data_IF_119842120432
#
_entry.id   IF_119842120432
#
_cell.length_a   1.000
_cell.length_b   1.000
_cell.length_c   1.000
_cell.angle_alpha   90.00
_cell.angle_beta   90.00
_cell.angle_gamma   90.00
#
_symmetry.space_group_name_H-M   'P 1'
#
loop_
_entity.id
_entity.type
_entity.pdbx_description
1 polymer ?
#
# COMPACT_ATOMS: atom_id res chain seq x y z
N UNK A 1 -14.06 9.43 9.47
CA UNK A 1 -12.83 8.81 9.35
C UNK A 1 -11.93 9.45 9.38
N UNK A 2 -11.46 8.79 10.76
CA UNK A 2 -10.43 9.43 11.71
C UNK A 2 -9.39 9.01 11.81
N UNK A 3 -7.92 10.12 11.40
CA UNK A 3 -6.58 10.11 11.36
C UNK A 3 -5.73 8.67 10.71
N UNK A 4 -5.34 9.47 9.75
CA UNK A 4 -4.37 8.77 8.84
C UNK A 4 -3.35 8.08 9.97
N UNK A 5 -3.04 6.68 9.39
CA UNK A 5 -1.97 6.14 10.55
C UNK A 5 -0.59 6.06 9.62
N UNK A 6 0.22 6.15 9.67
CA UNK A 6 1.90 6.59 8.39
C UNK A 6 2.01 5.13 8.51
N UNK A 7 2.32 4.56 7.30
CA UNK A 7 2.66 3.20 6.95
C UNK A 7 4.15 3.50 8.35
N UNK A 8 4.48 2.01 8.81
CA UNK A 8 6.04 1.96 9.43
C UNK A 8 7.05 2.20 8.30
N UNK A 9 8.25 2.70 8.88
CA UNK A 9 9.51 2.61 8.11
C UNK A 9 10.13 1.38 8.51
N UNK A 10 11.27 0.64 7.05
CA UNK A 10 11.63 -0.58 7.24
C UNK A 10 13.34 0.00 7.29
N UNK A 11 13.74 -0.77 8.43
CA UNK A 11 15.09 -0.35 8.56
C UNK A 11 16.05 -1.23 7.41
N UNK A 12 16.90 -0.35 7.14
CA UNK A 12 17.70 -1.46 6.18
C UNK A 12 18.54 -2.27 6.81
N UNK A 13 19.17 -3.91 6.02
CA UNK A 13 19.37 -5.17 7.04
C UNK A 13 20.99 -4.55 6.94
N UNK A 14 21.75 -3.27 6.77
CA UNK A 14 23.10 -3.07 7.06
C UNK A 14 22.94 -2.23 8.27
N UNK A 15 22.13 -1.80 8.90
CA UNK A 15 22.27 -1.09 10.12
C UNK A 15 22.38 -2.18 11.66
N UNK A 16 24.22 -2.29 11.84
CA UNK A 16 24.42 -3.38 12.36
C UNK A 16 23.35 -3.09 13.82
N UNK A 17 23.47 -2.30 14.59
CA UNK A 17 22.64 -1.54 16.07
C UNK A 17 21.10 -2.53 16.01
N UNK A 18 20.12 -1.89 15.14
CA UNK A 18 19.23 -2.57 14.84
C UNK A 18 19.05 -4.02 14.86
N UNK A 19 19.69 -4.72 13.74
CA UNK A 19 19.85 -6.45 13.91
C UNK A 19 20.39 -6.92 15.28
N UNK A 20 21.34 -5.79 16.14
CA UNK A 20 21.62 -6.51 17.41
C UNK A 20 20.40 -6.46 18.29
N UNK A 21 19.92 -5.36 18.29
CA UNK A 21 18.92 -5.28 18.69
C UNK A 21 17.64 -6.52 19.04
N UNK A 22 17.18 -6.65 17.98
CA UNK A 22 16.68 -8.08 17.36
C UNK A 22 17.40 -9.32 17.87
N UNK A 23 18.17 -9.40 17.80
CA UNK A 23 19.46 -10.83 18.33
C UNK A 23 18.92 -10.73 19.85
N UNK A 24 19.59 -9.39 20.24
CA UNK A 24 19.27 -9.25 22.02
C UNK A 24 17.90 -9.74 22.42
N UNK A 25 16.98 -9.22 21.83
CA UNK A 25 15.58 -9.45 22.40
C UNK A 25 14.99 -10.84 22.05
N UNK A 26 15.80 -11.70 21.38
CA UNK A 26 15.43 -13.19 20.59
C UNK A 26 14.42 -12.97 19.99
N UNK A 27 13.70 -11.83 19.11
CA UNK A 27 12.88 -11.62 18.30
C UNK A 27 13.25 -11.94 16.65
N UNK A 28 14.51 -12.54 16.24
CA UNK A 28 15.24 -13.10 15.12
C UNK A 28 14.67 -14.94 15.39
N UNK A 29 14.14 -15.39 15.94
CA UNK A 29 13.42 -16.62 16.39
C UNK A 29 12.57 -17.27 15.50
N UNK A 30 11.25 -15.74 15.44
CA UNK A 30 10.33 -16.12 14.82
C UNK A 30 10.19 -16.46 13.21
N UNK A 31 9.08 -16.84 12.75
CA UNK A 31 9.20 -17.15 11.67
C UNK A 31 8.49 -15.99 10.64
N UNK A 32 9.65 -15.46 9.83
CA UNK A 32 9.54 -14.69 9.03
C UNK A 32 9.00 -14.79 7.33
N UNK A 33 8.63 -13.97 7.11
CA UNK A 33 8.43 -13.68 5.32
C UNK A 33 8.67 -12.49 4.65
N UNK A 34 9.52 -13.22 3.43
CA UNK A 34 10.16 -12.32 2.78
C UNK A 34 9.26 -11.91 1.39
N UNK A 35 9.53 -10.82 1.16
CA UNK A 35 8.61 -10.73 -0.04
C UNK A 35 9.40 -9.32 -0.84
N UNK A 36 8.85 -9.57 -1.64
CA UNK A 36 9.93 -8.46 -3.25
C UNK A 36 9.70 -7.35 -2.58
N UNK A 37 10.43 -6.20 -2.43
CA UNK A 37 10.34 -4.60 -2.48
C UNK A 37 10.27 -4.21 -3.73
N UNK A 38 9.01 -4.00 -4.34
CA UNK A 38 8.94 -3.44 -5.58
C UNK A 38 9.02 -1.44 -5.04
N UNK A 39 9.19 -1.29 -6.38
CA UNK A 39 9.92 -0.10 -5.85
C UNK A 39 8.99 0.79 -6.85
N UNK A 40 8.24 2.12 -6.66
CA UNK A 40 7.07 2.88 -6.90
C UNK A 40 6.80 3.75 -5.65
N UNK A 41 5.62 3.89 -5.64
CA UNK A 41 5.03 4.95 -4.72
C UNK A 41 4.17 3.91 -3.98
N UNK A 42 3.91 4.59 -2.10
CA UNK A 42 2.92 3.88 -1.38
C UNK A 42 1.69 4.65 -1.95
N UNK A 43 0.85 3.41 -1.87
CA UNK A 43 -0.71 4.19 -2.24
C UNK A 43 -1.33 3.42 -1.10
N UNK A 44 -2.45 3.87 -0.48
CA UNK A 44 -3.55 2.87 0.46
C UNK A 44 -4.92 3.58 0.39
N UNK A 45 -5.74 2.56 0.62
CA UNK A 45 -7.17 2.82 0.21
C UNK A 45 -7.72 2.58 2.06
N UNK A 46 -8.16 3.83 2.52
CA UNK A 46 -8.95 3.75 3.62
C UNK A 46 -10.15 3.64 3.13
N UNK A 47 -11.40 2.81 4.27
CA UNK A 47 -12.70 2.58 4.20
C UNK A 47 -13.32 2.82 5.12
N UNK A 48 -14.40 2.80 5.54
CA UNK A 48 -15.34 3.14 6.98
C UNK A 48 -16.48 1.64 6.41
N UNK A 49 -16.64 1.10 5.26
CA UNK A 49 -17.93 0.64 4.17
C UNK A 49 -18.78 1.55 3.86
N UNK A 50 -18.78 3.34 3.72
CA UNK A 50 -19.78 3.41 3.42
C UNK A 50 -18.72 4.46 1.86
N UNK A 51 -17.59 4.79 2.19
CA UNK A 51 -16.90 5.55 1.12
C UNK A 51 -15.46 5.29 1.15
N UNK A 52 -14.50 5.78 -0.09
CA UNK A 52 -12.81 5.37 -0.25
C UNK A 52 -12.30 6.30 -0.14
N UNK A 53 -11.21 6.51 0.60
CA UNK A 53 -10.19 7.15 0.24
C UNK A 53 -8.94 6.68 0.25
N UNK A 54 -8.53 7.71 -0.49
CA UNK A 54 -6.82 7.53 -1.20
C UNK A 54 -5.80 8.06 -0.52
N UNK A 55 -4.75 7.43 -0.01
CA UNK A 55 -3.98 7.79 0.44
C UNK A 55 -2.19 7.47 0.43
N UNK A 56 -1.38 8.57 0.49
CA UNK A 56 -0.29 8.34 0.08
C UNK A 56 0.77 8.72 1.62
N UNK A 57 2.08 7.84 1.41
CA UNK A 57 2.51 8.16 2.53
C UNK A 57 2.36 9.02 3.51
N UNK A 58 2.18 9.84 3.35
CA UNK A 58 2.13 11.34 4.34
C UNK A 58 0.60 12.15 5.19
N UNK A 59 -0.48 11.33 3.78
CA UNK A 59 -1.48 11.56 4.07
C UNK A 59 -2.39 11.73 3.11
N UNK A 60 -3.68 11.97 3.30
CA UNK A 60 -4.96 12.23 2.17
C UNK A 60 -4.35 12.44 0.99
N UNK A 61 -4.87 11.55 -0.39
CA UNK A 61 -4.73 12.52 -1.97
C UNK A 61 -6.02 13.38 -1.66
N UNK A 62 -5.68 14.42 -2.02
CA UNK A 62 -7.10 15.33 -2.17
C UNK A 62 -7.75 15.51 -3.49
N UNK A 63 -9.10 15.54 -3.73
CA UNK A 63 -9.77 15.26 -5.36
C UNK A 63 -9.12 16.12 -5.97
N UNK A 64 -8.59 17.11 -5.93
CA UNK A 64 -7.82 17.93 -6.67
C UNK A 64 -6.40 17.32 -7.21
N UNK A 65 -5.50 16.72 -6.22
CA UNK A 65 -3.99 16.79 -6.10
C UNK A 65 -3.99 15.32 -7.37
N UNK A 66 -3.20 16.14 -8.18
CA UNK A 66 -2.44 15.13 -9.21
C UNK A 66 -1.14 14.57 -8.93
N UNK A 67 -1.51 13.36 -8.18
CA UNK A 67 -1.12 11.73 -7.67
C UNK A 67 -0.81 11.06 -9.01
N UNK A 68 0.50 10.76 -9.35
CA UNK A 68 1.00 10.40 -10.94
C UNK A 68 0.06 10.07 -11.58
N UNK A 69 -0.23 11.50 -12.43
CA UNK A 69 -1.25 12.09 -13.32
C UNK A 69 -2.20 10.67 -13.27
N UNK A 70 -3.33 10.99 -12.07
CA UNK A 70 -4.40 10.99 -11.02
C UNK A 70 -4.52 9.16 -11.62
N UNK A 71 -3.46 8.24 -12.27
CA UNK A 71 -3.67 7.17 -12.12
C UNK A 71 -4.57 6.74 -10.95
N UNK A 72 -3.98 6.95 -9.48
CA UNK A 72 -4.81 7.02 -8.11
C UNK A 72 -6.09 6.84 -8.41
N UNK A 73 -6.85 7.26 -9.08
CA UNK A 73 -8.65 7.32 -9.01
C UNK A 73 -8.64 6.50 -10.05
N UNK A 74 -7.96 6.07 -11.54
CA UNK A 74 -8.09 4.67 -12.06
C UNK A 74 -8.49 3.53 -11.58
N UNK A 75 -7.09 3.28 -10.53
CA UNK A 75 -6.69 2.34 -9.41
C UNK A 75 -8.11 2.02 -8.46
N UNK A 76 -8.32 3.21 -7.44
CA UNK A 76 -9.32 3.39 -6.80
C UNK A 76 -10.66 2.62 -7.78
N UNK A 77 -11.20 3.45 -8.68
CA UNK A 77 -12.11 2.88 -9.58
C UNK A 77 -12.00 1.50 -9.91
N UNK A 78 -11.06 1.02 -10.34
CA UNK A 78 -10.78 -0.48 -10.35
C UNK A 78 -10.79 -1.27 -9.33
N UNK A 79 -10.54 -0.84 -8.18
CA UNK A 79 -10.45 -1.74 -6.34
C UNK A 79 -11.29 -1.55 -6.17
N UNK A 80 -12.45 -0.81 -6.38
CA UNK A 80 -13.30 0.09 -5.44
C UNK A 80 -14.31 -1.56 -4.63
N UNK A 81 -14.93 -2.26 -5.61
CA UNK A 81 -15.69 -3.16 -5.20
C UNK A 81 -14.79 -4.46 -4.18
N UNK A 82 -13.58 -4.55 -4.59
CA UNK A 82 -12.73 -5.52 -3.71
C UNK A 82 -12.41 -4.35 -2.13
N UNK A 83 -12.23 -3.12 -2.19
CA UNK A 83 -11.83 -2.72 -1.05
C UNK A 83 -13.21 -3.23 0.17
N UNK A 84 -14.69 -2.68 -0.41
CA UNK A 84 -15.80 -3.10 0.16
C UNK A 84 -15.84 -4.62 0.33
N UNK A 85 -15.69 -5.58 -0.24
CA UNK A 85 -15.66 -6.94 -0.05
C UNK A 85 -14.53 -7.07 0.93
N UNK A 86 -13.55 -6.60 0.93
CA UNK A 86 -12.60 -6.84 2.25
C UNK A 86 -12.81 -6.07 3.55
N UNK A 87 -13.42 -4.88 3.33
CA UNK A 87 -13.77 -4.67 4.77
C UNK A 87 -15.07 -5.25 4.99
N UNK A 88 -15.96 -5.79 4.31
CA UNK A 88 -17.19 -7.06 5.07
C UNK A 88 -16.54 -7.89 5.23
N UNK A 89 -15.71 -8.88 4.41
CA UNK A 89 -14.88 -9.90 4.90
C UNK A 89 -14.17 -9.47 6.59
N UNK A 90 -13.45 -8.75 6.73
CA UNK A 90 -12.93 -7.66 8.07
C UNK A 90 -14.13 -7.58 9.36
N UNK A 91 -15.08 -7.31 9.06
CA UNK A 91 -16.32 -6.36 9.81
C UNK A 91 -17.08 -7.99 10.29
N UNK A 92 -17.14 -8.82 9.61
CA UNK A 92 -17.54 -9.91 10.05
C UNK A 92 -16.95 -10.88 11.09
N UNK A 93 -15.52 -11.01 10.90
CA UNK A 93 -14.47 -11.48 12.04
C UNK A 93 -14.39 -10.27 12.96
N UNK A 94 -14.69 -9.10 12.70
CA UNK A 94 -14.35 -8.17 13.66
C UNK A 94 -15.58 -6.68 14.17
N UNK A 95 -16.47 -6.86 14.61
CA UNK A 95 -17.53 -6.03 14.34
C UNK A 95 -17.14 -4.90 14.78
N UNK A 96 -16.08 -4.59 16.19
CA UNK A 96 -15.86 -3.33 16.51
C UNK A 96 -15.25 -2.31 15.56
N UNK A 97 -14.80 -3.09 14.01
CA UNK A 97 -13.56 -2.09 13.15
C UNK A 97 -14.94 -0.94 12.71
N UNK A 98 -14.54 0.20 13.05
CA UNK A 98 -14.81 1.25 11.98
C UNK A 98 -13.89 1.87 10.90
N UNK A 99 -12.74 1.53 10.30
CA UNK A 99 -11.83 1.92 9.49
C UNK A 99 -10.81 0.62 9.10
N UNK A 100 -10.88 0.39 8.00
CA UNK A 100 -9.80 -0.33 7.49
C UNK A 100 -8.72 0.34 6.54
N UNK A 101 -7.59 0.36 6.48
CA UNK A 101 -6.71 0.83 5.56
C UNK A 101 -6.02 -0.71 4.93
N UNK A 102 -6.21 -0.71 3.68
CA UNK A 102 -5.36 -1.38 2.87
C UNK A 102 -4.03 -0.88 1.97
N UNK A 103 -3.15 -1.30 2.32
CA UNK A 103 -1.70 -0.61 1.89
C UNK A 103 -1.44 -1.42 0.72
N UNK A 104 -0.43 -0.63 -0.56
CA UNK A 104 -0.34 -1.44 -1.66
C UNK A 104 0.91 -0.55 -2.20
N UNK A 105 1.85 -0.90 -3.00
CA UNK A 105 2.72 -0.17 -4.14
C UNK A 105 2.17 0.00 -5.82
N UNK A 106 1.74 1.58 -5.78
CA UNK A 106 1.74 1.97 -7.55
C UNK A 106 2.70 2.02 -7.83
N UNK A 107 3.04 1.02 -8.92
CA UNK A 107 4.22 1.04 -10.05
C UNK A 107 4.00 0.56 -11.24
N UNK A 108 5.23 1.13 -12.04
CA UNK A 108 4.81 0.70 -13.72
C UNK A 108 4.71 1.87 -14.92
N UNK A 109 3.67 2.09 -15.36
CA UNK A 109 3.73 3.20 -16.45
C UNK A 109 4.63 3.14 -17.44
N UNK A 110 5.65 3.03 -16.86
CA UNK A 110 7.15 3.51 -18.05
C UNK A 110 8.16 1.68 -17.79
N UNK A 111 8.70 1.46 -19.04
CA UNK A 111 9.51 0.49 -18.91
C UNK A 111 10.55 0.73 -20.04
N UNK A 112 11.62 1.57 -19.62
CA UNK A 112 12.80 2.38 -20.29
C UNK A 112 13.75 1.09 -21.05
N UNK A 113 13.18 0.48 -21.98
CA UNK A 113 14.52 -0.46 -22.17
C UNK A 113 14.33 -0.55 -24.23
N UNK A 114 15.75 -0.26 -25.05
CA UNK A 114 15.60 0.19 -26.13
C UNK A 114 14.51 -0.90 -26.89
N UNK A 115 14.53 -2.36 -26.69
CA UNK A 115 13.65 -3.26 -27.37
C UNK A 115 12.17 -3.29 -26.94
N UNK A 116 12.35 -2.91 -26.01
CA UNK A 116 10.49 -2.39 -25.63
C UNK A 116 9.99 -1.49 -26.27
N UNK A 117 8.76 -1.50 -27.25
CA UNK A 117 7.91 -0.07 -27.54
C UNK A 117 7.11 0.24 -26.34
N UNK A 118 7.33 1.52 -26.49
CA UNK A 118 7.04 2.65 -25.50
C UNK A 118 5.20 2.34 -25.87
N UNK A 119 4.25 2.02 -25.26
CA UNK A 119 3.10 1.39 -24.93
C UNK A 119 2.79 2.57 -24.30
N UNK A 120 1.66 3.54 -24.53
CA UNK A 120 1.02 5.14 -23.83
C UNK A 120 -0.23 4.31 -22.61
N UNK A 121 -0.46 2.75 -23.52
CA UNK A 121 -1.46 2.79 -22.62
C UNK A 121 -1.02 1.90 -21.37
N UNK A 122 0.00 1.99 -21.45
CA UNK A 122 0.90 0.53 -20.11
C UNK A 122 0.18 1.24 -18.72
N UNK A 123 -0.75 0.68 -17.99
CA UNK A 123 -0.87 1.36 -16.65
C UNK A 123 -0.55 0.61 -15.66
N UNK A 124 -0.45 2.00 -14.66
CA UNK A 124 0.19 2.02 -13.83
C UNK A 124 -0.35 0.27 -12.72
N UNK A 125 0.42 -0.59 -12.27
CA UNK A 125 -0.13 -1.65 -11.84
C UNK A 125 -0.01 -1.09 -10.09
N UNK A 126 -1.17 -1.73 -9.22
CA UNK A 126 -1.21 -1.72 -8.07
C UNK A 126 -0.80 -3.00 -7.14
N UNK A 127 0.07 -3.33 -6.68
CA UNK A 127 0.27 -4.87 -5.57
C UNK A 127 -0.01 -4.30 -3.76
N UNK A 128 -0.94 -5.25 -3.30
CA UNK A 128 -1.74 -5.20 -2.34
C UNK A 128 -0.23 -5.90 -1.21
N UNK A 129 0.03 -5.06 -0.03
CA UNK A 129 0.31 -5.70 0.72
C UNK A 129 -0.68 -5.46 2.47
N UNK A 130 -0.76 -7.18 2.27
CA UNK A 130 -1.62 -7.74 3.42
C UNK A 130 -0.47 -7.70 4.46
N UNK A 131 -0.16 -7.04 5.44
CA UNK A 131 0.65 -7.16 6.87
C UNK A 131 -0.77 -7.41 7.79
#
# INVERSE_FOLDING_TARGET
MDKLRKYSSIENSYQDEFINKIIAHKLGVSEYFVQEKVHGANLSFWTDGVSIKSAKRIGFIEEDENFYSNTNLDVKNKYESLVYKIFKAVFSIHQNIKTIAIFGKLFGGGYPHPDVVKDKKAVTIQIWWIS
#
